data_IF_243038092660
#
_entry.id   IF_243038092660
#
_cell.length_a   1.000
_cell.length_b   1.000
_cell.length_c   1.000
_cell.angle_alpha   90.00
_cell.angle_beta   90.00
_cell.angle_gamma   90.00
#
_symmetry.space_group_name_H-M   'P 1'
#
loop_
_entity.id
_entity.type
_entity.pdbx_description
1 polymer ?
#
# COMPACT_ATOMS: atom_id res chain seq x y z
N UNK A 1 16.98 -36.40 -24.20
CA UNK A 1 15.39 -36.25 -24.41
C UNK A 1 15.16 -36.06 -25.43
N UNK A 2 14.02 -36.70 -25.75
CA UNK A 2 13.64 -37.56 -27.69
C UNK A 2 12.75 -36.27 -28.11
N UNK A 3 12.62 -36.25 -29.54
CA UNK A 3 12.07 -34.95 -30.09
C UNK A 3 10.91 -34.63 -29.06
N UNK A 4 10.20 -35.83 -29.14
CA UNK A 4 8.35 -36.07 -28.35
C UNK A 4 8.65 -35.01 -27.09
N UNK A 5 9.60 -35.39 -26.67
CA UNK A 5 9.23 -34.57 -24.98
C UNK A 5 9.62 -33.27 -24.96
N UNK A 6 10.54 -32.52 -26.25
CA UNK A 6 10.77 -31.32 -26.09
C UNK A 6 9.68 -30.74 -27.00
N UNK A 7 8.56 -31.16 -27.56
CA UNK A 7 7.49 -30.77 -28.12
C UNK A 7 6.60 -30.51 -27.20
N UNK A 8 6.50 -31.46 -26.40
CA UNK A 8 5.41 -31.26 -25.28
C UNK A 8 5.83 -30.36 -23.88
N UNK A 9 7.03 -30.43 -23.76
CA UNK A 9 7.79 -29.14 -22.80
C UNK A 9 7.22 -28.17 -23.14
N UNK A 10 7.62 -27.49 -24.93
CA UNK A 10 7.24 -26.52 -25.29
C UNK A 10 5.76 -26.25 -25.41
N UNK A 11 4.98 -26.74 -25.59
CA UNK A 11 3.33 -27.05 -25.71
C UNK A 11 2.74 -26.60 -23.86
N UNK A 12 3.69 -27.36 -23.25
CA UNK A 12 3.37 -27.03 -21.30
C UNK A 12 3.37 -25.60 -21.40
N UNK A 13 5.05 -24.83 -21.71
CA UNK A 13 5.07 -23.47 -21.74
C UNK A 13 4.17 -22.55 -21.88
N UNK A 14 4.02 -22.91 -23.73
CA UNK A 14 3.31 -22.32 -24.27
C UNK A 14 1.35 -21.95 -23.41
N UNK A 15 1.01 -23.22 -23.09
CA UNK A 15 -0.12 -23.16 -22.51
C UNK A 15 -0.05 -22.19 -21.26
N UNK A 16 1.26 -22.72 -20.21
CA UNK A 16 1.50 -21.81 -19.17
C UNK A 16 1.39 -20.52 -19.30
N UNK A 17 2.01 -19.88 -20.44
CA UNK A 17 2.14 -18.30 -20.60
C UNK A 17 1.25 -17.57 -20.74
N UNK A 18 0.13 -18.40 -21.58
CA UNK A 18 -1.25 -18.28 -22.39
C UNK A 18 -2.11 -17.91 -20.85
N UNK A 19 -2.09 -18.92 -20.05
CA UNK A 19 -2.58 -19.14 -18.68
C UNK A 19 -2.64 -17.68 -17.83
N UNK A 20 -1.38 -17.45 -17.59
CA UNK A 20 -0.84 -16.61 -17.05
C UNK A 20 -1.25 -15.21 -17.60
N UNK A 21 -1.41 -15.20 -19.04
CA UNK A 21 -1.61 -13.65 -19.67
C UNK A 21 -3.18 -13.71 -19.38
N UNK A 22 -4.60 -14.48 -19.61
CA UNK A 22 -5.31 -14.27 -18.76
C UNK A 22 -5.47 -14.20 -17.34
N UNK A 23 -4.65 -14.99 -16.52
CA UNK A 23 -5.07 -14.85 -15.33
C UNK A 23 -4.24 -13.41 -14.65
N UNK A 24 -3.49 -13.12 -15.54
CA UNK A 24 -2.92 -11.63 -14.94
C UNK A 24 -3.76 -10.13 -13.61
N UNK A 25 -4.96 -10.38 -14.54
CA UNK A 25 -5.92 -8.91 -13.88
C UNK A 25 -6.41 -9.74 -11.87
N UNK A 26 -6.26 -10.96 -12.18
CA UNK A 26 -6.89 -11.79 -11.34
C UNK A 26 -5.65 -12.64 -10.09
N UNK A 27 -4.55 -12.55 -10.76
CA UNK A 27 -3.01 -12.76 -9.57
C UNK A 27 -3.15 -11.87 -8.77
N UNK A 28 -3.33 -10.63 -9.23
CA UNK A 28 -3.09 -9.38 -7.84
C UNK A 28 -3.77 -9.34 -6.83
N UNK A 29 -5.04 -9.71 -6.91
CA UNK A 29 -6.42 -9.96 -6.11
C UNK A 29 -6.00 -11.25 -5.30
N UNK A 30 -5.69 -12.14 -6.03
CA UNK A 30 -5.58 -13.70 -5.41
C UNK A 30 -4.40 -13.97 -4.55
N UNK A 31 -3.50 -13.04 -4.73
CA UNK A 31 -1.93 -13.16 -4.04
C UNK A 31 -2.23 -11.96 -2.85
N UNK A 32 -2.94 -10.93 -3.13
CA UNK A 32 -3.45 -10.58 -1.51
C UNK A 32 -3.86 -11.17 -0.87
N UNK A 33 -5.17 -11.86 -1.41
CA UNK A 33 -5.72 -12.44 -0.51
C UNK A 33 -5.07 -13.73 0.31
N UNK A 34 -4.05 -14.15 -1.22
CA UNK A 34 -2.77 -15.22 0.11
C UNK A 34 -2.24 -14.64 1.26
N UNK A 35 -2.03 -13.38 0.87
CA UNK A 35 -1.15 -12.87 1.98
C UNK A 35 -2.16 -12.65 3.60
N UNK A 36 -3.10 -11.85 2.69
CA UNK A 36 -3.54 -11.66 4.12
C UNK A 36 -4.17 -12.62 4.70
N UNK A 37 -4.64 -13.47 4.14
CA UNK A 37 -5.00 -15.41 5.09
C UNK A 37 -3.90 -15.72 6.03
N UNK A 38 -2.60 -16.03 5.41
CA UNK A 38 -1.40 -16.09 5.66
C UNK A 38 -1.14 -15.24 6.94
N UNK A 39 -1.55 -14.16 7.11
CA UNK A 39 -1.12 -13.13 8.37
C UNK A 39 -2.55 -13.31 9.43
N UNK A 40 -3.40 -13.55 8.53
CA UNK A 40 -4.97 -14.12 9.52
C UNK A 40 -4.52 -15.64 9.83
N UNK A 41 -3.67 -16.34 9.33
CA UNK A 41 -3.53 -17.76 9.80
C UNK A 41 -3.76 -17.88 11.84
N UNK A 42 -2.72 -17.37 12.08
CA UNK A 42 -2.35 -17.14 13.91
C UNK A 42 -3.30 -17.33 14.18
N UNK A 43 -4.04 -16.17 13.87
CA UNK A 43 -4.87 -15.27 14.62
C UNK A 43 -6.62 -16.35 14.52
N UNK A 44 -6.33 -17.27 13.90
CA UNK A 44 -7.60 -18.41 13.67
C UNK A 44 -6.97 -19.69 14.36
N UNK A 45 -6.09 -19.82 14.44
CA UNK A 45 -5.46 -20.90 14.76
C UNK A 45 -5.70 -20.85 16.38
N UNK A 46 -5.14 -19.45 16.79
CA UNK A 46 -5.84 -19.04 18.28
C UNK A 46 -7.12 -19.37 18.61
N UNK A 47 -8.00 -18.99 17.90
CA UNK A 47 -9.28 -18.95 18.56
C UNK A 47 -10.08 -20.52 18.55
N UNK A 48 -9.31 -20.93 17.30
CA UNK A 48 -9.55 -22.56 17.25
C UNK A 48 -9.07 -23.44 18.37
N UNK A 49 -8.14 -23.15 18.93
CA UNK A 49 -7.44 -23.14 20.35
C UNK A 49 -8.88 -23.16 21.53
N UNK A 50 -9.43 -22.13 21.54
CA UNK A 50 -10.41 -21.64 21.87
C UNK A 50 -12.38 -22.67 21.98
N UNK A 51 -11.96 -23.59 20.97
CA UNK A 51 -12.86 -24.74 20.69
C UNK A 51 -13.94 -23.67 19.71
N UNK A 52 -13.59 -22.52 18.99
CA UNK A 52 -14.51 -22.13 17.68
C UNK A 52 -14.22 -22.82 16.73
N UNK A 53 -15.05 -23.05 16.08
CA UNK A 53 -15.75 -23.78 14.71
C UNK A 53 -14.50 -23.26 13.81
N UNK A 54 -14.11 -23.70 12.46
CA UNK A 54 -13.19 -22.75 11.92
C UNK A 54 -13.75 -21.92 10.89
N UNK A 55 -15.41 -21.74 10.40
CA UNK A 55 -15.65 -21.22 10.15
C UNK A 55 -16.23 -19.45 10.61
N UNK A 56 -16.40 -19.79 12.21
CA UNK A 56 -16.57 -18.81 12.66
C UNK A 56 -15.08 -18.24 13.50
N UNK A 57 -14.11 -18.87 13.22
CA UNK A 57 -12.78 -18.14 13.78
C UNK A 57 -12.17 -17.35 12.18
N UNK A 58 -12.49 -17.99 10.85
CA UNK A 58 -12.53 -17.02 10.08
C UNK A 58 -13.02 -15.86 9.92
N UNK A 59 -14.17 -15.66 10.24
CA UNK A 59 -15.24 -14.58 9.78
C UNK A 59 -14.75 -13.62 11.13
N UNK A 60 -14.76 -14.29 12.05
CA UNK A 60 -14.46 -13.42 13.02
C UNK A 60 -12.92 -12.82 13.32
N UNK A 61 -12.13 -13.24 12.62
CA UNK A 61 -10.38 -12.58 12.56
C UNK A 61 -10.53 -11.58 10.99
N UNK A 62 -11.27 -11.91 10.06
CA UNK A 62 -11.75 -11.07 8.99
C UNK A 62 -12.23 -9.89 9.18
N UNK A 63 -13.44 -10.59 10.10
CA UNK A 63 -13.93 -8.96 10.34
C UNK A 63 -13.11 -7.78 11.59
N UNK A 64 -12.64 -8.60 12.38
CA UNK A 64 -11.70 -7.60 13.77
C UNK A 64 -10.73 -7.32 12.54
N UNK A 65 -10.08 -7.88 11.53
CA UNK A 65 -8.79 -6.97 10.20
C UNK A 65 -9.65 -6.67 9.86
N UNK A 66 -10.39 -6.33 9.09
CA UNK A 66 -11.59 -4.89 8.34
C UNK A 66 -11.59 -3.90 9.74
N UNK A 67 -11.96 -3.99 10.82
CA UNK A 67 -12.48 -3.07 11.27
C UNK A 67 -10.96 -2.50 11.69
N UNK A 68 -10.25 -3.13 11.97
CA UNK A 68 -8.61 -2.65 12.38
C UNK A 68 -8.33 -1.57 11.24
N UNK A 69 -8.08 -2.26 10.67
CA UNK A 69 -7.58 -1.36 8.99
C UNK A 69 -8.51 -0.72 8.91
N UNK A 70 -9.77 -0.41 9.03
CA UNK A 70 -10.75 0.89 8.56
C UNK A 70 -10.27 1.69 10.25
N UNK A 71 -10.29 1.45 11.37
CA UNK A 71 -9.74 2.09 12.36
C UNK A 71 -8.08 3.08 12.13
N UNK A 72 -7.38 2.10 11.73
CA UNK A 72 -6.17 3.06 11.01
C UNK A 72 -6.25 4.00 10.04
N UNK A 73 -7.05 3.42 9.32
CA UNK A 73 -7.63 4.35 8.19
C UNK A 73 -8.02 6.10 8.50
N UNK A 74 -8.85 5.66 9.98
CA UNK A 74 -9.53 6.68 10.38
C UNK A 74 -8.75 7.78 11.18
N UNK A 75 -8.23 7.07 12.19
CA UNK A 75 -7.29 7.75 13.46
C UNK A 75 -5.71 7.95 13.07
N UNK A 76 -5.09 6.87 12.76
CA UNK A 76 -3.98 6.97 12.43
C UNK A 76 -3.29 7.94 10.79
N UNK A 77 -3.70 7.43 10.38
CA UNK A 77 -3.17 8.58 9.09
C UNK A 77 -3.36 9.78 9.01
N UNK A 78 -4.39 10.58 9.71
CA UNK A 78 -4.74 12.06 9.84
C UNK A 78 -3.80 12.39 10.79
N UNK A 79 -3.38 11.10 11.81
CA UNK A 79 -2.11 11.74 12.98
C UNK A 79 -0.72 11.59 11.90
N UNK A 80 -0.47 10.98 11.23
CA UNK A 80 0.54 10.73 10.75
C UNK A 80 0.47 12.06 9.27
N UNK A 81 -0.33 12.42 8.36
CA UNK A 81 -0.49 13.56 7.44
C UNK A 81 -0.15 14.42 8.73
N UNK A 82 -0.69 14.94 9.90
CA UNK A 82 -0.42 16.33 10.85
C UNK A 82 1.41 16.26 11.17
N UNK A 83 1.79 14.97 11.49
CA UNK A 83 3.84 14.85 11.73
C UNK A 83 4.34 15.06 10.54
N UNK A 84 3.90 14.45 9.18
CA UNK A 84 4.73 15.31 8.31
C UNK A 84 4.36 16.39 7.62
N UNK A 85 3.21 17.21 7.95
CA UNK A 85 3.08 18.30 7.35
C UNK A 85 3.98 19.27 8.43
N UNK A 86 3.81 19.21 9.33
CA UNK A 86 4.52 20.04 11.37
C UNK A 86 6.40 19.56 10.36
N UNK A 87 6.57 18.65 10.26
CA UNK A 87 8.18 18.26 9.61
C UNK A 87 8.18 18.96 8.44
N UNK A 88 7.51 19.44 7.02
CA UNK A 88 7.53 20.21 6.31
C UNK A 88 7.60 21.08 6.60
N UNK A 89 6.61 21.71 7.65
CA UNK A 89 6.96 23.44 7.92
C UNK A 89 8.06 23.36 8.51
N UNK A 90 8.90 22.65 9.21
CA UNK A 90 10.33 22.66 9.70
C UNK A 90 11.64 22.56 8.75
N UNK A 91 11.14 21.77 8.05
CA UNK A 91 11.89 21.94 6.10
C UNK A 91 13.02 22.91 6.55
N UNK A 92 12.23 24.18 6.31
CA UNK A 92 13.06 25.14 5.66
C UNK A 92 14.55 25.70 6.58
N UNK A 93 13.90 25.50 7.73
CA UNK A 93 14.87 25.75 9.04
C UNK A 93 16.40 24.33 9.40
N UNK A 94 15.90 23.30 8.81
CA UNK A 94 16.81 22.31 8.80
C UNK A 94 17.57 22.59 7.43
N UNK A 95 17.07 22.99 5.78
CA UNK A 95 17.46 23.43 5.68
C UNK A 95 18.65 24.61 5.41
N UNK A 96 18.21 25.29 5.94
CA UNK A 96 19.30 26.61 6.48
C UNK A 96 20.10 25.85 7.69
N UNK A 97 19.70 24.96 8.68
CA UNK A 97 20.91 24.60 9.29
C UNK A 97 22.08 23.88 8.46
N UNK A 98 21.71 22.91 7.26
CA UNK A 98 22.12 22.12 7.10
C UNK A 98 23.43 22.63 5.85
N UNK A 99 22.57 23.80 5.20
CA UNK A 99 23.87 24.80 4.67
C UNK A 99 24.80 25.88 5.10
N UNK A 100 24.23 25.86 6.50
CA UNK A 100 25.49 26.81 7.60
C UNK A 100 26.32 26.34 8.20
N UNK A 101 25.96 24.68 8.57
CA UNK A 101 26.98 23.96 9.12
C UNK A 101 27.27 22.87 9.00
N UNK A 102 26.64 22.18 7.47
CA UNK A 102 26.87 20.72 7.25
C UNK A 102 27.59 21.14 6.14
N UNK A 103 27.23 21.55 5.16
CA UNK A 103 27.81 21.67 3.75
C UNK A 103 29.22 22.88 3.50
N UNK A 104 29.40 23.66 4.77
CA UNK A 104 30.52 24.25 4.86
C UNK A 104 31.84 22.86 5.33
N UNK A 105 31.31 21.94 6.14
CA UNK A 105 32.18 20.36 6.52
C UNK A 105 32.51 19.79 5.51
N UNK A 106 31.62 19.52 4.33
CA UNK A 106 31.43 18.39 3.23
C UNK A 106 32.60 19.30 2.32
N UNK A 107 32.42 20.73 2.15
CA UNK A 107 33.12 21.30 0.95
C UNK A 107 34.59 21.04 1.26
N UNK A 108 34.44 21.31 2.61
CA UNK A 108 36.24 21.46 3.05
C UNK A 108 36.70 19.70 3.60
N UNK A 109 36.25 18.43 3.65
CA UNK A 109 36.90 17.25 3.52
C UNK A 109 36.62 16.67 2.66
N UNK A 110 35.13 17.17 1.47
CA UNK A 110 34.92 16.25 0.41
C UNK A 110 35.31 17.22 -1.21
N UNK A 111 35.47 18.30 -0.80
CA UNK A 111 35.86 18.89 -2.03
C UNK A 111 34.64 19.51 -3.08
N UNK A 112 33.66 19.09 -2.62
CA UNK A 112 32.69 18.91 -3.04
C UNK A 112 32.00 20.17 -3.98
N UNK A 113 31.71 20.52 -5.02
CA UNK A 113 31.25 22.07 -5.52
C UNK A 113 29.92 22.72 -4.79
N UNK A 114 29.85 23.74 -4.12
CA UNK A 114 28.96 24.07 -3.45
C UNK A 114 27.17 24.68 -4.18
N UNK A 115 27.28 24.12 -5.25
CA UNK A 115 26.82 24.18 -6.25
C UNK A 115 25.47 23.28 -6.87
N UNK A 116 25.92 21.96 -5.74
CA UNK A 116 25.12 20.56 -6.54
C UNK A 116 23.59 19.88 -5.95
N UNK A 117 24.04 20.47 -4.56
CA UNK A 117 23.13 20.28 -3.61
C UNK A 117 21.69 21.34 -3.34
N UNK A 118 20.49 21.49 -4.01
CA UNK A 118 19.84 22.87 -3.87
C UNK A 118 18.33 21.91 -2.88
N UNK A 119 18.41 22.29 -1.75
CA UNK A 119 17.36 22.14 -0.80
C UNK A 119 15.93 22.40 -1.38
N UNK A 120 15.97 23.44 -2.48
CA UNK A 120 14.34 23.65 -2.86
C UNK A 120 13.84 22.43 -3.95
N UNK A 121 14.93 21.92 -5.15
CA UNK A 121 14.52 21.02 -5.65
C UNK A 121 14.45 19.52 -5.05
N UNK A 122 14.64 19.65 -3.84
CA UNK A 122 14.45 17.96 -3.17
C UNK A 122 12.76 18.64 -2.55
N UNK A 123 12.50 19.71 -1.80
CA UNK A 123 11.21 20.42 -1.88
C UNK A 123 10.14 19.82 -2.73
N UNK A 124 10.81 20.49 -3.85
CA UNK A 124 9.64 20.44 -4.86
C UNK A 124 9.08 18.89 -5.35
N UNK A 125 10.22 18.14 -5.48
CA UNK A 125 10.02 16.79 -5.59
C UNK A 125 9.29 15.63 -4.90
N UNK A 126 9.71 15.85 -3.34
CA UNK A 126 9.06 15.44 -2.45
C UNK A 126 7.23 15.94 -2.08
N UNK A 127 7.13 17.81 -2.31
CA UNK A 127 6.12 17.83 -2.32
C UNK A 127 4.91 17.40 -3.50
N UNK A 128 5.18 17.47 -5.14
CA UNK A 128 4.90 16.79 -6.16
C UNK A 128 4.18 15.01 -5.94
N UNK A 129 5.39 14.28 -5.55
CA UNK A 129 5.34 13.06 -5.05
C UNK A 129 3.94 13.08 -4.01
N UNK A 130 3.90 13.59 -3.05
CA UNK A 130 3.22 13.75 -1.77
C UNK A 130 1.51 14.03 -1.95
N UNK A 131 1.12 15.12 -2.98
CA UNK A 131 0.12 16.02 -3.46
C UNK A 131 -0.35 14.65 -4.77
N UNK A 132 0.29 13.76 -5.53
CA UNK A 132 -0.12 12.54 -6.23
C UNK A 132 -0.80 11.04 -5.32
N UNK A 133 0.06 11.60 -4.51
CA UNK A 133 -0.06 10.42 -3.24
C UNK A 133 -1.57 10.58 -2.59
N UNK A 134 -1.61 12.05 -1.83
CA UNK A 134 -3.19 12.46 -1.56
C UNK A 134 -4.12 12.43 -2.75
N UNK A 135 -4.03 12.65 -3.82
CA UNK A 135 -4.99 12.53 -4.69
C UNK A 135 -5.23 10.78 -5.43
N UNK A 136 -4.56 9.89 -5.14
CA UNK A 136 -4.76 8.89 -5.30
C UNK A 136 -5.53 8.18 -3.77
N UNK A 137 -5.17 8.72 -3.08
CA UNK A 137 -5.87 8.63 -1.74
C UNK A 137 -7.22 8.90 -1.81
N UNK A 138 -7.65 9.79 -2.04
CA UNK A 138 -8.74 10.89 -2.34
C UNK A 138 -9.92 9.88 -3.29
N UNK A 139 -9.62 9.41 -4.58
CA UNK A 139 -9.85 8.60 -5.06
C UNK A 139 -10.32 7.34 -5.12
N UNK A 140 -9.41 6.42 -4.29
CA UNK A 140 -9.71 5.15 -3.72
C UNK A 140 -10.96 5.33 -2.75
N UNK A 141 -10.58 6.89 -1.72
CA UNK A 141 -11.68 7.03 -0.66
C UNK A 141 -12.97 7.48 -1.17
N UNK A 142 -13.13 7.99 -2.40
CA UNK A 142 -14.47 8.50 -3.04
C UNK A 142 -14.99 7.71 -3.64
N UNK A 143 -13.98 6.40 -4.29
CA UNK A 143 -14.91 5.24 -4.92
C UNK A 143 -15.03 4.22 -4.13
N UNK A 144 -14.82 3.99 -2.74
CA UNK A 144 -15.58 3.38 -1.61
C UNK A 144 -16.61 3.79 -0.72
N UNK A 145 -16.57 5.35 -0.55
CA UNK A 145 -17.43 5.85 -0.31
C UNK A 145 -18.63 5.98 -1.61
N UNK A 146 -18.34 5.96 -2.32
CA UNK A 146 -19.53 5.88 -3.68
C UNK A 146 -20.33 4.75 -3.61
N UNK A 147 -19.38 3.75 -3.88
CA UNK A 147 -19.94 2.43 -3.39
C UNK A 147 -20.71 1.65 -2.82
N UNK A 148 -20.12 2.02 -1.31
CA UNK A 148 -20.79 2.06 -0.08
C UNK A 148 -22.51 2.66 -0.22
N UNK A 149 -22.16 3.87 -0.98
CA UNK A 149 -23.88 4.84 -0.90
C UNK A 149 -24.96 3.61 -1.95
N UNK A 150 -24.28 3.32 -3.08
CA UNK A 150 -25.15 3.00 -4.14
C UNK A 150 -25.48 1.46 -3.23
N UNK A 151 -24.74 0.31 -2.39
CA UNK A 151 -25.49 -0.71 -1.59
C UNK A 151 -26.83 -0.28 -0.85
N UNK A 152 -26.11 1.29 -0.33
CA UNK A 152 -26.99 1.50 0.78
C UNK A 152 -28.46 1.83 0.15
N UNK A 153 -28.20 2.86 -0.62
CA UNK A 153 -29.25 3.17 -1.71
C UNK A 153 -30.55 2.12 -2.25
N UNK A 154 -29.93 0.79 -3.04
CA UNK A 154 -30.10 -0.07 -3.60
C UNK A 154 -30.84 -1.19 -2.33
N UNK A 155 -30.67 -0.96 -1.14
CA UNK A 155 -31.30 -1.10 0.01
C UNK A 155 -32.84 -0.45 -0.02
N UNK A 156 -32.38 0.68 -0.06
CA UNK A 156 -33.49 1.64 -0.06
C UNK A 156 -34.77 1.67 -1.20
N UNK A 157 -33.73 1.25 -1.97
CA UNK A 157 -35.10 1.11 -3.26
C UNK A 157 -35.94 -0.16 -3.22
N UNK A 158 -35.30 -0.97 -2.58
CA UNK A 158 -35.46 -2.37 -2.23
C UNK A 158 -36.89 -2.46 -1.11
N UNK A 159 -36.83 -1.21 -0.39
CA UNK A 159 -37.86 -1.81 0.64
C UNK A 159 -38.88 -0.75 0.32
N UNK A 160 -38.69 0.05 -0.75
CA UNK A 160 -39.76 1.49 -0.94
C UNK A 160 -40.54 0.64 -2.09
#
# INVERSE_FOLDING_TARGET
>A
MSAAQKLWALALLVIAALLLHFLRPVLVPFFASFILAYLGYPLVDRLQRWKFPRTVAVLAVFLLTFIALGLILVLVIPMGIREIVALFAHAPEVAAWFQAHVLPWLVVHFGIQPGALQPSKLMDLVSANFESAGKLAGRVLATVSSSAAAVFEFFINLIL
#
